data_IF_828395938859
#
_entry.id   IF_828395938859
#
_cell.length_a   1.000
_cell.length_b   1.000
_cell.length_c   1.000
_cell.angle_alpha   90.00
_cell.angle_beta   90.00
_cell.angle_gamma   90.00
#
_symmetry.space_group_name_H-M   'P 1'
#
loop_
_entity.id
_entity.type
_entity.pdbx_description
1 polymer ?
#
# COMPACT_ATOMS: atom_id res chain seq x y z
N UNK A 1 27.97 17.99 29.74
CA UNK A 1 28.11 18.67 28.42
C UNK A 1 27.68 17.26 27.40
N UNK A 2 26.71 17.15 26.56
CA UNK A 2 26.82 16.42 25.42
C UNK A 2 27.39 16.27 24.57
N UNK A 3 28.08 14.97 24.21
CA UNK A 3 29.29 14.67 23.67
C UNK A 3 28.77 15.42 21.87
N UNK A 4 30.19 16.10 21.33
CA UNK A 4 29.86 17.34 20.26
C UNK A 4 30.17 16.96 18.84
N UNK A 5 30.53 15.51 19.45
CA UNK A 5 30.66 14.61 17.69
C UNK A 5 30.76 12.96 17.98
N UNK A 6 28.90 12.24 17.77
CA UNK A 6 29.48 10.82 17.49
C UNK A 6 28.57 11.12 16.07
N UNK A 7 29.23 10.41 15.04
CA UNK A 7 28.82 10.61 13.89
C UNK A 7 27.60 9.90 13.41
N UNK A 8 26.64 10.75 13.56
CA UNK A 8 25.00 10.19 13.03
C UNK A 8 24.72 8.62 12.97
N UNK A 9 24.61 8.05 13.71
CA UNK A 9 24.11 6.12 13.60
C UNK A 9 23.30 6.46 12.51
N UNK A 10 23.74 5.20 11.71
CA UNK A 10 23.13 5.18 10.06
C UNK A 10 21.64 5.16 10.21
N UNK A 11 20.38 5.31 10.71
CA UNK A 11 19.32 5.69 10.68
C UNK A 11 19.36 7.00 10.96
N UNK A 12 20.11 8.13 11.52
CA UNK A 12 19.64 8.97 11.29
C UNK A 12 20.40 9.69 10.63
N UNK A 13 21.30 9.37 10.09
CA UNK A 13 22.27 9.80 8.52
C UNK A 13 20.90 9.84 7.15
N UNK A 14 20.40 7.70 7.34
CA UNK A 14 19.55 7.78 6.90
C UNK A 14 18.14 9.02 7.01
N UNK A 15 18.28 9.90 7.86
CA UNK A 15 17.07 10.89 7.73
C UNK A 15 15.86 10.35 8.32
N UNK A 16 15.82 9.06 8.68
CA UNK A 16 14.83 8.25 9.49
C UNK A 16 14.48 8.41 10.88
N UNK A 17 13.26 8.35 11.49
CA UNK A 17 13.14 8.99 12.85
C UNK A 17 13.28 7.37 14.01
N UNK A 18 12.44 6.36 13.99
CA UNK A 18 12.87 5.07 14.20
C UNK A 18 13.52 4.06 13.33
N UNK A 19 14.28 3.22 13.56
CA UNK A 19 14.76 2.37 12.69
C UNK A 19 14.90 1.02 13.49
N UNK A 20 14.17 -0.06 12.96
CA UNK A 20 13.64 -1.47 13.47
C UNK A 20 14.56 -2.36 12.54
N UNK A 21 15.90 -2.73 12.91
CA UNK A 21 16.67 -3.25 11.75
C UNK A 21 16.74 -4.64 11.90
N UNK A 22 16.56 -5.52 10.94
CA UNK A 22 17.62 -7.41 11.31
C UNK A 22 17.62 -7.48 9.72
N UNK A 23 18.04 -8.63 9.45
CA UNK A 23 18.40 -9.00 8.34
C UNK A 23 17.75 -10.48 8.03
N UNK A 24 17.72 -10.96 7.08
CA UNK A 24 17.02 -12.64 6.69
C UNK A 24 17.54 -13.76 7.33
N UNK A 25 19.15 -13.54 7.76
CA UNK A 25 20.14 -14.52 8.31
C UNK A 25 19.45 -14.64 9.96
N UNK A 26 19.31 -13.22 10.36
CA UNK A 26 19.15 -12.56 12.25
C UNK A 26 18.08 -11.92 11.61
N UNK A 27 16.51 -12.17 11.46
CA UNK A 27 15.30 -11.47 11.88
C UNK A 27 15.30 -10.93 13.12
N UNK A 28 15.25 -9.53 13.39
CA UNK A 28 14.40 -9.30 14.54
C UNK A 28 13.70 -9.33 14.96
N UNK A 29 12.77 -9.91 16.16
CA UNK A 29 11.90 -10.79 16.39
C UNK A 29 11.30 -10.04 17.87
N UNK A 30 9.60 -9.96 17.50
CA UNK A 30 8.60 -9.60 18.63
C UNK A 30 9.08 -7.85 18.97
N UNK A 31 9.46 -7.09 18.15
CA UNK A 31 9.39 -5.59 18.56
C UNK A 31 8.40 -5.06 18.16
N UNK A 32 7.80 -4.23 19.51
CA UNK A 32 6.34 -3.24 19.39
C UNK A 32 7.21 -1.80 19.19
N UNK A 33 6.70 -0.92 18.72
CA UNK A 33 6.51 0.68 18.10
C UNK A 33 5.29 0.84 18.93
N UNK A 34 4.69 1.61 19.43
CA UNK A 34 3.43 1.72 19.91
C UNK A 34 3.53 3.21 21.01
N UNK A 35 2.11 4.29 20.64
CA UNK A 35 1.77 4.92 21.00
C UNK A 35 2.70 6.12 21.07
N UNK A 36 3.12 6.89 19.91
CA UNK A 36 4.88 7.78 19.71
C UNK A 36 3.93 8.81 18.31
N UNK A 37 4.50 9.93 18.23
CA UNK A 37 4.28 10.63 16.87
C UNK A 37 6.16 10.61 16.50
N UNK A 38 5.88 10.45 15.06
CA UNK A 38 7.30 10.59 14.27
C UNK A 38 6.82 11.30 12.77
N UNK A 39 7.58 12.78 13.34
CA UNK A 39 7.28 14.12 12.57
C UNK A 39 8.34 14.86 12.41
N UNK A 40 8.21 14.84 10.33
CA UNK A 40 9.25 15.73 10.18
C UNK A 40 10.64 15.53 9.71
N UNK A 41 10.56 14.10 9.91
CA UNK A 41 12.11 13.20 9.22
C UNK A 41 11.89 13.04 7.76
N UNK A 42 13.35 13.67 7.61
CA UNK A 42 13.47 14.19 6.14
C UNK A 42 13.53 12.24 5.27
N UNK A 43 13.41 11.41 6.28
CA UNK A 43 13.35 10.03 5.76
C UNK A 43 11.96 9.72 5.68
N UNK A 44 12.08 8.74 6.62
CA UNK A 44 10.68 7.86 7.20
C UNK A 44 10.46 8.05 8.27
N UNK A 45 9.26 7.94 8.53
CA UNK A 45 9.02 7.75 10.52
C UNK A 45 9.82 6.84 11.10
N UNK A 46 9.10 5.73 10.57
CA UNK A 46 9.64 4.39 10.90
C UNK A 46 10.42 3.64 9.80
N UNK A 47 11.48 3.45 10.14
CA UNK A 47 11.75 2.08 8.84
C UNK A 47 11.96 0.95 9.44
N UNK A 48 11.68 0.01 9.04
CA UNK A 48 11.94 -1.15 9.64
C UNK A 48 12.16 -2.68 8.80
N UNK A 49 12.88 -3.25 8.62
CA UNK A 49 13.73 -4.19 7.74
C UNK A 49 14.22 -5.46 8.55
N UNK A 50 13.96 -6.46 7.89
CA UNK A 50 14.47 -7.62 8.33
C UNK A 50 13.28 -8.38 9.67
N UNK A 51 12.23 -8.00 9.43
CA UNK A 51 11.71 -8.18 11.48
C UNK A 51 10.57 -9.99 11.07
N UNK A 52 10.49 -10.01 12.21
CA UNK A 52 9.68 -11.26 12.51
C UNK A 52 8.72 -10.75 13.28
N UNK A 53 7.74 -10.88 13.66
CA UNK A 53 6.38 -10.15 14.44
C UNK A 53 6.62 -8.90 14.81
N UNK A 54 6.62 -7.92 14.47
CA UNK A 54 6.66 -6.27 14.47
C UNK A 54 5.63 -5.99 14.37
N UNK A 55 5.09 -5.23 15.87
CA UNK A 55 3.88 -4.80 16.35
C UNK A 55 3.92 -3.25 15.91
N UNK A 56 3.73 -2.36 15.24
CA UNK A 56 3.13 -1.04 15.26
C UNK A 56 1.74 -0.69 15.58
N UNK A 57 2.00 0.45 16.40
CA UNK A 57 0.62 0.39 16.98
C UNK A 57 -0.24 2.23 17.70
N UNK A 58 -1.01 2.51 17.13
CA UNK A 58 -1.15 3.94 17.46
C UNK A 58 -0.46 4.90 17.60
N UNK A 59 0.57 4.51 16.21
CA UNK A 59 1.52 5.64 15.94
C UNK A 59 1.30 6.53 14.76
N UNK A 60 1.28 7.97 15.47
CA UNK A 60 1.07 8.79 14.25
C UNK A 60 2.28 9.46 13.64
N UNK A 61 2.54 8.88 12.28
CA UNK A 61 3.30 8.93 11.72
C UNK A 61 3.24 10.24 10.37
N UNK A 62 4.05 11.25 10.54
CA UNK A 62 3.01 12.63 9.41
C UNK A 62 4.22 13.48 9.28
N UNK A 63 4.31 14.33 7.82
CA UNK A 63 5.16 15.21 7.52
C UNK A 63 6.53 14.41 7.06
N UNK A 64 7.11 13.30 6.95
CA UNK A 64 7.98 12.87 6.60
C UNK A 64 8.16 12.70 5.36
N UNK A 65 9.53 13.03 4.93
CA UNK A 65 10.29 13.11 3.58
C UNK A 65 9.77 11.88 2.27
N UNK A 66 9.87 10.92 3.13
CA UNK A 66 9.73 9.53 2.48
C UNK A 66 8.04 8.83 2.67
N UNK A 67 7.94 7.58 3.57
CA UNK A 67 7.26 7.26 4.06
C UNK A 67 6.65 7.36 5.45
N UNK A 68 5.92 7.19 6.08
CA UNK A 68 5.00 7.23 7.25
C UNK A 68 6.08 6.18 7.95
N UNK A 69 5.44 5.10 7.70
CA UNK A 69 5.58 3.65 8.33
C UNK A 69 5.91 2.58 7.36
N UNK A 70 7.27 2.71 6.91
CA UNK A 70 7.84 1.49 6.29
C UNK A 70 8.42 0.12 7.06
N UNK A 71 7.68 -0.89 6.14
CA UNK A 71 8.44 -2.14 6.43
C UNK A 71 8.93 -3.11 5.35
N UNK A 72 10.09 -3.76 5.60
CA UNK A 72 10.87 -4.25 4.40
C UNK A 72 11.50 -5.31 5.04
N UNK A 73 11.26 -6.89 3.65
CA UNK A 73 11.60 -7.78 4.47
C UNK A 73 11.47 -8.89 5.61
N UNK A 74 10.08 -8.23 5.97
CA UNK A 74 9.50 -8.42 7.06
C UNK A 74 8.39 -9.36 7.52
N UNK A 75 8.08 -10.40 8.61
CA UNK A 75 6.77 -11.12 8.22
C UNK A 75 6.10 -11.41 9.51
N UNK A 76 4.74 -11.52 9.69
CA UNK A 76 3.91 -11.82 10.50
C UNK A 76 3.87 -10.34 11.09
N UNK A 77 3.54 -9.26 10.65
CA UNK A 77 4.09 -7.92 10.99
C UNK A 77 2.65 -7.70 11.49
N UNK A 78 2.17 -6.88 12.13
CA UNK A 78 0.98 -6.05 12.19
C UNK A 78 0.95 -4.94 12.57
N UNK A 79 0.49 -3.99 11.57
CA UNK A 79 0.40 -2.61 11.38
C UNK A 79 -1.03 -2.17 11.90
N UNK A 80 -1.33 -1.67 13.17
CA UNK A 80 -2.73 -1.18 13.36
C UNK A 80 -3.10 0.01 14.02
N UNK A 81 -4.14 0.80 14.26
CA UNK A 81 -4.87 1.68 14.84
C UNK A 81 -3.81 2.89 14.57
N UNK A 82 -2.69 2.93 13.54
CA UNK A 82 -1.94 4.06 13.32
C UNK A 82 -2.65 5.16 12.11
N UNK A 83 -1.76 6.34 12.43
CA UNK A 83 -2.32 7.26 11.34
C UNK A 83 -1.28 7.80 10.75
N UNK A 84 -1.27 7.97 9.79
CA UNK A 84 -0.43 7.96 8.71
C UNK A 84 -0.91 9.11 7.77
N UNK A 85 -0.68 10.71 8.31
CA UNK A 85 -0.94 11.98 7.18
C UNK A 85 0.35 12.89 6.64
N UNK A 86 -0.03 13.00 5.74
CA UNK A 86 0.98 13.74 5.17
C UNK A 86 2.28 13.77 4.82
N UNK A 87 2.70 12.57 4.32
CA UNK A 87 3.95 12.00 4.15
C UNK A 87 4.33 12.38 2.77
N UNK A 88 5.72 12.00 2.14
CA UNK A 88 5.45 12.75 1.02
C UNK A 88 5.66 11.94 -0.67
N UNK A 89 5.60 10.60 0.22
CA UNK A 89 5.30 9.37 -0.49
C UNK A 89 3.91 8.22 0.18
N UNK A 90 4.27 7.00 0.84
CA UNK A 90 3.24 6.23 0.99
C UNK A 90 2.94 6.98 2.39
N UNK A 91 1.77 6.64 3.09
CA UNK A 91 1.62 6.67 4.57
C UNK A 91 2.29 4.96 5.31
N UNK A 92 1.37 4.30 4.82
CA UNK A 92 1.94 3.04 5.14
C UNK A 92 2.72 2.15 3.77
N UNK A 93 4.07 1.32 3.85
CA UNK A 93 4.57 1.15 2.67
C UNK A 93 5.14 -0.19 3.28
N UNK A 94 4.64 -1.49 2.77
CA UNK A 94 5.08 -2.31 2.94
C UNK A 94 5.49 -3.21 1.57
N UNK A 95 7.09 -3.59 1.71
CA UNK A 95 8.04 -4.20 0.44
C UNK A 95 8.69 -5.73 0.69
N UNK A 96 8.65 -6.21 -0.14
CA UNK A 96 10.12 -7.53 -0.46
C UNK A 96 11.16 -6.75 -0.68
N UNK A 97 11.51 -6.28 -0.92
CA UNK A 97 12.90 -5.35 -1.49
C UNK A 97 12.42 -4.06 -1.72
N UNK A 98 13.32 -2.74 -1.63
CA UNK A 98 13.17 -1.35 -1.87
C UNK A 98 14.17 -1.53 -2.80
N UNK A 99 15.49 -1.93 -3.21
CA UNK A 99 16.83 -1.78 -3.77
C UNK A 99 16.72 -2.37 -5.14
N UNK A 100 16.32 -3.86 -5.12
CA UNK A 100 16.24 -4.93 -5.90
C UNK A 100 15.10 -5.47 -6.75
N UNK A 101 15.52 -6.00 -7.44
CA UNK A 101 14.27 -6.51 -8.19
C UNK A 101 14.40 -7.65 -7.97
N UNK A 102 13.42 -8.76 -7.00
CA UNK A 102 13.50 -10.07 -6.59
C UNK A 102 11.93 -10.43 -6.52
N UNK A 103 11.58 -11.84 -6.69
CA UNK A 103 10.30 -11.87 -6.41
C UNK A 103 9.43 -11.61 -4.96
N UNK A 104 8.10 -11.83 -5.10
CA UNK A 104 7.44 -11.13 -4.13
C UNK A 104 7.90 -12.03 -2.90
N UNK A 105 7.99 -11.59 -1.67
CA UNK A 105 8.32 -12.51 -0.17
C UNK A 105 6.71 -12.95 0.27
N UNK A 106 6.93 -13.74 0.76
CA UNK A 106 5.65 -14.12 1.50
C UNK A 106 5.77 -13.87 2.88
N UNK A 107 5.13 -12.60 3.27
CA UNK A 107 5.16 -12.09 4.55
C UNK A 107 4.36 -13.44 5.89
N UNK A 108 4.37 -14.42 5.53
CA UNK A 108 3.35 -15.24 6.44
C UNK A 108 2.41 -15.00 7.04
N UNK A 109 1.19 -14.15 6.51
CA UNK A 109 0.05 -13.29 6.84
C UNK A 109 0.39 -12.18 7.82
N UNK A 110 1.02 -11.18 7.38
CA UNK A 110 1.27 -9.82 8.11
C UNK A 110 -0.50 -9.24 7.54
N UNK A 111 -0.26 -8.10 8.67
CA UNK A 111 -1.77 -7.84 8.54
C UNK A 111 -1.47 -5.94 8.74
N UNK A 112 -2.30 -5.29 7.84
CA UNK A 112 -2.67 -4.22 7.88
C UNK A 112 -3.94 -3.41 8.52
N UNK A 113 -4.66 -3.11 9.57
CA UNK A 113 -5.49 -2.62 9.97
C UNK A 113 -6.00 -1.50 10.70
N UNK A 114 -6.92 -1.17 10.49
CA UNK A 114 -7.76 -0.32 11.52
C UNK A 114 -6.81 1.32 11.39
N UNK A 115 -5.99 1.66 10.91
CA UNK A 115 -5.18 2.85 10.10
C UNK A 115 -5.80 3.67 9.37
N UNK A 116 -5.42 4.68 9.86
CA UNK A 116 -6.10 6.36 9.04
C UNK A 116 -4.82 6.56 7.88
N UNK A 117 -5.33 6.69 6.83
CA UNK A 117 -4.31 7.04 6.21
C UNK A 117 -4.73 8.44 5.15
N UNK A 118 -4.03 9.28 5.29
CA UNK A 118 -4.48 10.79 4.45
C UNK A 118 -3.69 11.71 4.08
N UNK A 119 -4.22 12.18 2.81
CA UNK A 119 -2.98 13.12 1.95
C UNK A 119 -1.68 12.69 2.14
N UNK A 120 -1.58 11.43 1.87
CA UNK A 120 -0.04 10.59 1.23
C UNK A 120 0.39 11.00 -0.25
N UNK A 121 0.61 10.86 -0.60
CA UNK A 121 0.87 10.36 -2.19
C UNK A 121 0.04 8.85 -2.23
N UNK A 122 0.31 8.22 -1.74
CA UNK A 122 -0.21 6.56 -1.99
C UNK A 122 -0.75 6.25 -0.30
N UNK A 123 -1.87 6.18 0.24
CA UNK A 123 -2.35 5.82 1.44
C UNK A 123 -1.54 4.58 1.97
N UNK A 124 -1.63 3.19 1.33
CA UNK A 124 -1.32 2.08 1.73
C UNK A 124 -1.02 1.05 0.19
N UNK A 125 0.41 0.89 0.46
CA UNK A 125 1.35 0.39 -0.50
C UNK A 125 2.04 -1.21 -0.31
N UNK A 126 1.42 -2.18 -1.13
CA UNK A 126 2.02 -3.56 -1.00
C UNK A 126 2.86 -3.63 -2.22
N UNK A 127 4.36 -3.51 -2.58
CA UNK A 127 4.75 -4.24 -3.81
C UNK A 127 5.60 -5.19 -3.40
N UNK A 128 5.66 -6.26 -4.32
CA UNK A 128 6.62 -7.65 -4.55
C UNK A 128 5.97 -8.08 -3.30
N UNK A 129 5.16 -8.67 -2.69
CA UNK A 129 4.52 -9.30 -1.52
C UNK A 129 3.39 -9.93 -1.63
N UNK A 130 3.52 -11.40 -0.72
CA UNK A 130 2.38 -12.15 -0.72
C UNK A 130 1.69 -12.53 0.40
N UNK A 131 0.95 -13.27 0.75
CA UNK A 131 0.23 -13.94 1.85
C UNK A 131 0.16 -12.49 3.11
N UNK A 132 -0.74 -11.48 2.54
CA UNK A 132 -0.98 -10.46 3.54
C UNK A 132 -2.46 -10.17 3.34
N UNK A 133 -2.42 -9.15 4.45
CA UNK A 133 -4.12 -8.52 4.40
C UNK A 133 -4.19 -6.86 4.82
N UNK A 134 -4.52 -6.25 4.10
CA UNK A 134 -5.17 -5.47 3.89
C UNK A 134 -6.35 -5.16 4.51
N UNK A 135 -7.16 -4.67 5.83
CA UNK A 135 -8.36 -4.84 6.25
C UNK A 135 -8.81 -3.59 7.07
N UNK A 136 -10.19 -3.04 7.12
CA UNK A 136 -10.55 -2.20 7.91
C UNK A 136 -9.92 -0.68 8.17
N UNK A 137 -9.51 -0.34 7.31
CA UNK A 137 -8.86 1.21 7.35
C UNK A 137 -9.57 1.42 6.51
N UNK A 138 -9.15 3.02 7.01
CA UNK A 138 -9.84 4.41 5.78
C UNK A 138 -8.85 4.91 5.76
N UNK A 139 -8.92 5.70 4.58
CA UNK A 139 -7.74 6.36 3.53
C UNK A 139 -9.17 7.66 2.60
N UNK A 140 -8.72 8.79 3.17
CA UNK A 140 -9.20 9.73 2.36
C UNK A 140 -8.00 10.88 1.69
N UNK A 141 -8.38 11.83 1.23
CA UNK A 141 -7.30 12.30 0.35
C UNK A 141 -5.76 12.31 -0.42
N UNK A 142 -5.41 11.47 -0.05
CA UNK A 142 -4.65 10.36 -1.04
C UNK A 142 -4.45 10.79 -2.49
N UNK A 143 -3.54 10.77 -3.31
CA UNK A 143 -4.15 10.39 -4.81
C UNK A 143 -4.08 9.52 -5.12
N UNK A 144 -3.59 8.06 -4.34
CA UNK A 144 -4.04 6.86 -4.72
C UNK A 144 -4.43 6.31 -3.30
N UNK A 145 -5.48 5.19 -2.62
CA UNK A 145 -5.90 4.71 -1.49
C UNK A 145 -5.03 3.45 -1.55
N UNK A 146 -5.24 2.82 -2.09
CA UNK A 146 -4.34 1.56 -2.06
C UNK A 146 -4.11 1.21 -2.66
N UNK A 147 -2.28 0.47 -3.24
CA UNK A 147 -1.67 0.19 -4.34
C UNK A 147 -1.00 -0.74 -4.27
N UNK A 148 -1.27 -1.98 -4.88
CA UNK A 148 -0.85 -3.29 -4.79
C UNK A 148 -0.18 -3.47 -5.99
N UNK A 149 1.04 -3.65 -6.07
CA UNK A 149 2.17 -4.01 -6.83
C UNK A 149 3.28 -5.16 -7.04
N UNK A 150 3.12 -5.69 -8.48
CA UNK A 150 4.64 -6.27 -9.07
C UNK A 150 4.49 -6.44 -10.07
N UNK A 151 5.60 -7.22 -10.40
CA UNK A 151 6.30 -7.07 -11.71
C UNK A 151 6.67 -7.84 -12.22
N UNK A 152 5.62 -9.42 -12.10
CA UNK A 152 5.63 -10.07 -12.99
C UNK A 152 6.85 -11.61 -12.23
N UNK A 153 7.55 -10.76 -11.64
CA UNK A 153 8.49 -11.83 -11.24
C UNK A 153 8.06 -12.55 -10.24
N UNK A 154 8.81 -13.56 -10.34
CA UNK A 154 8.87 -15.54 -9.91
C UNK A 154 9.24 -15.55 -8.55
N UNK A 155 8.20 -15.72 -7.85
CA UNK A 155 7.00 -15.92 -7.14
C UNK A 155 6.30 -14.10 -7.32
N UNK A 156 5.43 -14.69 -7.92
CA UNK A 156 4.80 -13.21 -8.36
C UNK A 156 3.64 -12.59 -7.25
N UNK A 157 3.55 -10.73 -6.62
CA UNK A 157 2.85 -10.58 -6.25
C UNK A 157 1.45 -11.19 -5.71
N UNK A 158 1.07 -11.83 -4.51
CA UNK A 158 -0.08 -12.34 -4.75
C UNK A 158 -0.41 -13.18 -3.07
N UNK A 159 -1.73 -13.85 -3.42
CA UNK A 159 -2.47 -14.36 -2.06
C UNK A 159 -2.60 -13.80 -0.95
N UNK A 160 -3.52 -12.21 -1.86
CA UNK A 160 -3.58 -11.02 -0.87
C UNK A 160 -5.19 -11.02 -0.56
N UNK A 161 -5.35 -10.40 0.11
CA UNK A 161 -6.88 -9.86 0.89
C UNK A 161 -7.20 -8.06 1.18
N UNK A 162 -7.36 -7.55 0.40
CA UNK A 162 -7.70 -6.03 0.58
C UNK A 162 -9.57 -5.91 1.10
N UNK A 163 -10.10 -6.01 2.06
CA UNK A 163 -11.45 -6.03 2.54
C UNK A 163 -11.55 -5.31 3.49
N UNK A 164 -12.80 -4.81 3.52
CA UNK A 164 -13.71 -3.70 4.48
C UNK A 164 -13.11 -2.44 4.79
N UNK A 165 -12.38 -1.98 3.94
CA UNK A 165 -12.01 -0.50 3.74
C UNK A 165 -12.79 0.23 3.60
N UNK A 166 -12.64 1.52 4.09
CA UNK A 166 -13.41 2.30 3.79
C UNK A 166 -12.42 4.08 2.74
N UNK A 167 -12.52 3.64 1.60
CA UNK A 167 -11.95 4.35 0.58
C UNK A 167 -13.09 5.85 0.02
N UNK A 168 -12.20 6.50 0.22
CA UNK A 168 -12.97 7.81 -0.42
C UNK A 168 -12.28 9.38 -0.72
N UNK A 169 -12.78 9.57 -1.91
CA UNK A 169 -12.05 10.69 -2.39
C UNK A 169 -10.74 11.09 -2.11
N UNK A 170 -10.57 10.01 -2.58
CA UNK A 170 -8.57 10.44 -2.63
C UNK A 170 -7.91 11.03 -4.39
N UNK A 171 -8.43 12.07 -4.56
CA UNK A 171 -8.68 13.13 -5.59
C UNK A 171 -7.43 13.95 -5.41
N UNK A 172 -6.43 13.93 -4.79
CA UNK A 172 -5.17 14.62 -4.58
C UNK A 172 -4.20 14.19 -5.93
N UNK A 173 -4.10 15.66 -6.65
CA UNK A 173 -3.10 15.12 -7.70
C UNK A 173 -1.52 15.01 -7.07
N UNK A 174 -1.09 13.83 -8.01
CA UNK A 174 0.24 13.73 -7.88
C UNK A 174 0.86 13.77 -8.72
N UNK A 175 2.27 14.62 -9.14
CA UNK A 175 2.98 14.55 -10.29
C UNK A 175 3.19 13.08 -10.79
N UNK A 176 3.87 13.07 -11.93
CA UNK A 176 4.48 11.62 -12.49
C UNK A 176 5.87 11.49 -12.14
N UNK A 177 6.57 10.35 -11.87
CA UNK A 177 7.87 9.96 -11.41
C UNK A 177 8.38 8.91 -12.98
N UNK A 178 9.54 8.85 -12.40
CA UNK A 178 10.29 8.00 -13.82
C UNK A 178 9.58 6.73 -14.11
N UNK A 179 9.12 5.99 -12.55
CA UNK A 179 8.68 4.39 -13.03
C UNK A 179 7.14 4.42 -12.27
N UNK A 180 6.29 5.71 -12.37
CA UNK A 180 4.93 5.77 -12.03
C UNK A 180 3.93 7.15 -12.95
N UNK A 181 3.09 6.58 -13.48
CA UNK A 181 2.65 8.04 -13.87
C UNK A 181 2.02 8.96 -12.97
N UNK A 182 1.28 9.73 -13.45
CA UNK A 182 0.69 11.15 -12.24
C UNK A 182 -0.15 10.44 -11.47
N UNK A 183 -0.90 10.08 -10.49
CA UNK A 183 -1.66 10.01 -9.61
C UNK A 183 -2.76 10.47 -9.41
N UNK A 184 -3.99 10.55 -9.18
CA UNK A 184 -5.19 11.45 -8.94
C UNK A 184 -6.41 10.48 -8.92
N UNK A 185 -7.15 10.15 -8.05
CA UNK A 185 -8.53 9.87 -7.87
C UNK A 185 -8.55 8.19 -8.18
N UNK A 186 -7.77 7.65 -6.91
CA UNK A 186 -7.50 6.29 -7.45
C UNK A 186 -8.11 5.55 -6.09
N UNK A 187 -9.07 4.61 -5.99
CA UNK A 187 -9.71 3.68 -4.75
C UNK A 187 -8.37 2.80 -4.71
N UNK A 188 -8.64 1.33 -5.37
CA UNK A 188 -7.48 0.39 -5.03
C UNK A 188 -7.29 -0.05 -6.69
N UNK A 189 -5.65 -0.16 -6.75
CA UNK A 189 -5.30 -0.69 -7.89
C UNK A 189 -4.34 -1.89 -6.98
N UNK A 190 -4.64 -2.67 -8.41
CA UNK A 190 -4.25 -4.13 -8.47
C UNK A 190 -3.14 -4.02 -9.90
N UNK A 191 -1.97 -4.28 -9.70
CA UNK A 191 -0.64 -4.55 -10.50
C UNK A 191 -0.27 -5.23 -10.65
N UNK A 192 0.39 -6.25 -11.72
CA UNK A 192 1.11 -7.22 -12.17
C UNK A 192 1.19 -8.35 -10.74
N UNK A 193 0.15 -8.81 -10.35
CA UNK A 193 -0.51 -9.26 -8.87
C UNK A 193 -1.18 -10.72 -9.56
N UNK A 194 -1.53 -11.46 -8.83
CA UNK A 194 -2.51 -12.68 -8.90
C UNK A 194 -3.23 -13.04 -7.53
N UNK A 195 -4.08 -13.82 -7.55
CA UNK A 195 -4.53 -14.21 -6.37
C UNK A 195 -5.38 -13.56 -5.25
N UNK A 196 -5.71 -12.26 -5.52
CA UNK A 196 -6.00 -11.41 -4.78
C UNK A 196 -7.39 -11.56 -4.40
N UNK A 197 -7.76 -10.90 -3.30
CA UNK A 197 -9.32 -11.04 -2.91
C UNK A 197 -9.78 -9.71 -2.27
N UNK A 198 -10.33 -8.91 -3.28
CA UNK A 198 -11.18 -7.43 -3.20
C UNK A 198 -12.36 -7.61 -2.17
N UNK A 199 -12.49 -7.64 -1.53
CA UNK A 199 -13.92 -7.68 -0.85
C UNK A 199 -14.69 -7.21 0.11
N UNK A 200 -15.98 -6.35 0.08
CA UNK A 200 -16.54 -5.72 1.34
C UNK A 200 -16.04 -4.51 1.27
N UNK A 201 -15.41 -4.08 0.66
CA UNK A 201 -15.22 -2.75 0.55
C UNK A 201 -15.97 -1.40 0.15
N UNK A 202 -16.37 -0.05 0.81
CA UNK A 202 -16.91 0.88 0.48
C UNK A 202 -16.08 1.96 -0.25
N UNK A 203 -16.22 2.14 -1.44
CA UNK A 203 -14.75 2.68 -2.08
C UNK A 203 -15.63 3.74 -3.05
N UNK A 204 -15.69 4.88 -2.77
CA UNK A 204 -16.68 6.16 -3.49
C UNK A 204 -15.68 7.29 -3.93
N UNK A 205 -16.43 7.87 -4.47
CA UNK A 205 -16.16 9.21 -4.74
C UNK A 205 -14.83 9.68 -5.44
N UNK A 206 -14.00 8.68 -5.91
CA UNK A 206 -12.67 9.16 -7.05
C UNK A 206 -12.69 9.03 -8.00
N UNK A 207 -11.93 10.50 -8.06
CA UNK A 207 -12.38 11.50 -9.49
C UNK A 207 -10.77 11.90 -9.75
N UNK A 208 -10.39 10.92 -11.19
CA UNK A 208 -9.11 11.85 -11.75
C UNK A 208 -9.29 11.05 -12.95
N UNK A 209 -7.87 11.26 -13.91
CA UNK A 209 -7.59 11.45 -15.16
C UNK A 209 -6.34 10.89 -15.40
N UNK A 210 -5.89 10.31 -14.41
CA UNK A 210 -4.51 9.25 -14.59
C UNK A 210 -5.29 7.38 -15.21
N UNK A 211 -4.22 7.31 -15.49
CA UNK A 211 -4.74 5.97 -15.99
C UNK A 211 -4.69 4.87 -14.62
N UNK A 212 -4.74 4.99 -13.81
CA UNK A 212 -4.96 4.42 -12.85
C UNK A 212 -6.33 5.04 -12.15
N UNK A 213 -6.71 5.94 -12.40
CA UNK A 213 -8.10 6.30 -12.07
C UNK A 213 -9.31 5.69 -12.17
N UNK A 214 -10.12 5.67 -11.48
CA UNK A 214 -11.42 4.92 -10.66
C UNK A 214 -11.60 4.48 -9.10
N UNK A 215 -12.16 3.49 -9.33
CA UNK A 215 -12.96 2.88 -7.80
C UNK A 215 -12.00 1.69 -7.79
N UNK A 216 -12.20 0.28 -8.28
CA UNK A 216 -11.53 -0.76 -8.39
C UNK A 216 -10.92 -0.63 -9.74
N UNK A 217 -9.22 -0.93 -9.81
CA UNK A 217 -8.84 -0.60 -11.21
C UNK A 217 -7.78 -1.81 -11.10
N UNK A 218 -8.13 -2.91 -12.01
CA UNK A 218 -7.05 -3.84 -12.23
C UNK A 218 -6.20 -3.35 -14.09
N UNK A 219 -5.04 -3.34 -13.75
CA UNK A 219 -3.97 -2.99 -14.34
C UNK A 219 -2.59 -3.16 -15.07
N UNK A 220 -2.31 -4.02 -16.10
CA UNK A 220 -1.29 -4.68 -16.13
C UNK A 220 -0.26 -3.92 -15.91
N UNK A 221 1.04 -4.62 -15.06
CA UNK A 221 2.37 -4.19 -14.54
C UNK A 221 2.97 -2.97 -15.37
N UNK A 222 3.19 -2.21 -14.82
CA UNK A 222 3.84 -1.33 -15.62
C UNK A 222 5.50 -1.83 -16.73
N UNK A 223 5.62 -2.93 -16.59
CA UNK A 223 6.26 -3.92 -17.49
C UNK A 223 5.61 -5.03 -18.80
N UNK A 224 4.62 -4.63 -18.47
CA UNK A 224 3.46 -5.45 -19.05
C UNK A 224 3.19 -6.76 -18.96
N UNK A 225 3.30 -6.82 -17.74
CA UNK A 225 2.55 -8.27 -16.63
C UNK A 225 1.44 -8.91 -16.29
N UNK A 226 0.49 -9.16 -17.00
CA UNK A 226 -1.03 -8.97 -16.53
C UNK A 226 -1.40 -9.67 -15.02
N UNK A 227 -2.15 -9.24 -14.36
CA UNK A 227 -2.39 -9.22 -13.10
C UNK A 227 -3.34 -10.69 -13.59
N UNK A 228 -3.76 -11.80 -12.70
CA UNK A 228 -3.98 -13.19 -12.33
C UNK A 228 -4.98 -13.48 -11.04
N UNK A 229 -6.22 -14.22 -11.92
CA UNK A 229 -6.79 -15.04 -10.59
C UNK A 229 -7.88 -13.93 -9.77
N UNK A 230 -7.75 -12.52 -9.53
CA UNK A 230 -8.49 -12.04 -8.57
C UNK A 230 -9.82 -11.89 -8.35
N UNK A 231 -10.01 -11.60 -7.44
CA UNK A 231 -11.64 -11.81 -6.88
C UNK A 231 -11.90 -10.62 -6.21
N UNK A 232 -13.21 -9.86 -7.33
CA UNK A 232 -13.38 -8.45 -6.89
C UNK A 232 -15.36 -8.72 -6.03
N UNK A 233 -15.28 -8.76 -5.22
CA UNK A 233 -16.90 -9.36 -4.84
C UNK A 233 -17.54 -8.36 -3.56
N UNK A 234 -19.16 -8.36 -3.44
CA UNK A 234 -19.48 -7.70 -2.43
C UNK A 234 -18.52 -6.37 -2.34
N UNK A 235 -18.58 -5.75 -3.02
CA UNK A 235 -17.94 -3.95 -3.07
C UNK A 235 -18.92 -3.05 -3.60
N UNK A 236 -18.90 -1.90 -2.46
CA UNK A 236 -20.09 -0.98 -2.71
C UNK A 236 -18.70 -0.02 -3.42
N UNK A 237 -18.99 0.38 -4.75
CA UNK A 237 -18.06 0.57 -5.50
C UNK A 237 -18.67 2.21 -6.33
N UNK A 238 -18.70 3.45 -6.13
CA UNK A 238 -19.65 4.45 -6.97
C UNK A 238 -19.31 5.40 -6.09
N UNK A 239 -19.87 6.62 -7.68
CA UNK A 239 -19.48 7.84 -7.80
C UNK A 239 -18.20 7.86 -8.23
N UNK A 240 -17.50 6.54 -8.33
CA UNK A 240 -15.86 7.14 -9.39
C UNK A 240 -15.84 7.85 -10.33
N UNK A 241 -14.72 7.83 -11.14
CA UNK A 241 -14.45 8.58 -12.66
C UNK A 241 -13.05 8.22 -12.76
N UNK A 242 -12.49 7.56 -13.87
CA UNK A 242 -13.82 7.18 -15.06
C UNK A 242 -14.68 6.33 -14.43
N UNK A 243 -14.47 5.15 -14.23
CA UNK A 243 -15.33 3.87 -13.63
C UNK A 243 -15.38 3.72 -12.02
N UNK A 244 -16.15 2.91 -11.98
CA UNK A 244 -15.99 2.49 -10.62
C UNK A 244 -15.60 1.03 -10.50
N UNK A 245 -15.22 0.26 -11.32
CA UNK A 245 -14.84 -0.93 -11.63
C UNK A 245 -14.40 -0.84 -13.08
N UNK A 246 -12.99 -0.57 -12.88
CA UNK A 246 -12.09 -0.93 -14.24
C UNK A 246 -11.46 -1.83 -14.40
N UNK A 247 -11.69 -3.14 -15.47
CA UNK A 247 -10.92 -4.06 -15.82
C UNK A 247 -9.87 -3.63 -16.44
N UNK A 248 -8.79 -3.24 -16.59
CA UNK A 248 -7.84 -2.41 -17.77
C UNK A 248 -7.07 -3.56 -17.94
N UNK A 249 -6.90 -4.63 -17.69
CA UNK A 249 -6.18 -5.54 -17.91
C UNK A 249 -6.08 -6.59 -19.01
N UNK A 250 -5.34 -7.02 -19.30
CA UNK A 250 -5.66 -8.03 -20.41
C UNK A 250 -5.79 -9.72 -20.34
N UNK A 251 -5.80 -10.03 -19.12
CA UNK A 251 -6.02 -11.16 -18.35
C UNK A 251 -7.65 -11.01 -18.44
N UNK A 252 -7.97 -12.35 -18.78
CA UNK A 252 -9.56 -12.98 -18.49
C UNK A 252 -9.78 -13.82 -17.51
N UNK A 253 -8.53 -14.12 -16.68
CA UNK A 253 -9.09 -14.89 -15.27
C UNK A 253 -9.83 -14.60 -13.76
N UNK A 254 -9.93 -13.27 -14.05
CA UNK A 254 -10.91 -12.31 -12.55
C UNK A 254 -11.96 -12.31 -13.02
N UNK A 255 -12.62 -12.51 -11.67
CA UNK A 255 -14.08 -13.11 -11.33
C UNK A 255 -14.29 -11.56 -10.51
N UNK A 256 -15.98 -11.10 -10.93
CA UNK A 256 -16.37 -9.88 -10.34
C UNK A 256 -17.71 -10.81 -10.23
N UNK A 257 -18.32 -10.55 -8.83
CA UNK A 257 -19.72 -11.38 -8.55
C UNK A 257 -20.12 -10.39 -7.30
N UNK A 258 -21.43 -10.04 -7.04
CA UNK A 258 -22.26 -9.11 -5.81
C UNK A 258 -21.18 -7.90 -5.54
N UNK A 259 -20.62 -7.26 -6.82
CA UNK A 259 -20.83 -5.80 -6.64
C UNK A 259 -21.59 -4.96 -6.50
N UNK A 260 -21.53 -3.93 -6.08
CA UNK A 260 -22.87 -2.43 -6.47
C UNK A 260 -21.99 -1.56 -7.10
N UNK A 261 -22.28 -1.14 -8.23
CA UNK A 261 -21.47 -0.41 -8.63
C UNK A 261 -22.72 0.62 -10.02
N UNK A 262 -22.34 1.52 -10.10
CA UNK A 262 -23.29 2.71 -11.45
C UNK A 262 -22.51 2.11 -12.82
N UNK A 263 -21.33 1.79 -12.79
CA UNK A 263 -20.56 2.14 -14.19
C UNK A 263 -18.88 1.19 -13.90
N UNK A 264 -19.04 0.06 -15.09
CA UNK A 264 -18.04 -0.64 -14.99
C UNK A 264 -17.41 -0.85 -16.44
N UNK A 265 -16.19 -0.50 -16.49
CA UNK A 265 -15.11 -0.78 -17.95
C UNK A 265 -14.04 -2.41 -18.09
N UNK A 266 -14.48 -2.79 -18.95
CA UNK A 266 -15.83 -2.97 -19.51
C UNK A 266 -16.88 -2.99 -18.83
N UNK A 267 -18.18 -3.25 -19.39
CA UNK A 267 -19.68 -3.63 -18.92
C UNK A 267 -19.84 -5.28 -18.72
N UNK A 268 -20.30 -5.35 -17.58
CA UNK A 268 -20.45 -6.57 -17.10
C UNK A 268 -19.88 -6.77 -15.53
N UNK A 269 -18.71 -6.20 -15.30
CA UNK A 269 -18.51 -5.74 -13.40
C UNK A 269 -19.08 -5.78 -12.27
N UNK A 270 -19.90 -4.59 -12.49
CA UNK A 270 -21.23 -4.26 -11.87
C UNK A 270 -22.18 -5.62 -12.12
#
# INVERSE_FOLDING_TARGET
MPGTDAGRGACAAAGHGICVTGTDEAPLKGVTVRSLTLRGFTGNGLWATGTDRLRVRGVTAEKNGTWGIAAERSVRSVLSHDVARDNADAGLFLAGTTDTEEGARDTRRTVVRHNRVTGNRVGVTVRRLRNLTVESNEATGNCAAVLVVGDGSTPVAGDLRVTRDHLRANNKYCAATPRMPFLQGTGIVLTGAEDTLVAGNRVENHRGTSPLSGGIVLFQSFEGSPNERHTVRDNLVTGNSPADLADRDTATSHTFSGNTCTLSEPAGPC
#
